data_IF_872911672612
#
_entry.id   IF_872911672612
#
_cell.length_a   1.000
_cell.length_b   1.000
_cell.length_c   1.000
_cell.angle_alpha   90.00
_cell.angle_beta   90.00
_cell.angle_gamma   90.00
#
_symmetry.space_group_name_H-M   'P 1'
#
loop_
_entity.id
_entity.type
_entity.pdbx_description
1 polymer ?
#
# COMPACT_ATOMS: atom_id res chain seq x y z
N UNK A 1 -15.27 22.94 -22.64
CA UNK A 1 -14.22 23.82 -22.40
C UNK A 1 -14.49 23.25 -20.65
N UNK A 2 -13.74 22.32 -20.33
CA UNK A 2 -14.07 22.50 -18.79
C UNK A 2 -12.30 21.72 -17.80
N UNK A 3 -11.55 20.70 -18.76
CA UNK A 3 -10.69 20.50 -18.43
C UNK A 3 -9.34 21.48 -18.16
N UNK A 4 -9.36 22.23 -19.34
CA UNK A 4 -8.24 23.38 -19.67
C UNK A 4 -8.42 24.54 -18.44
N UNK A 5 -9.25 24.43 -17.38
CA UNK A 5 -9.44 25.22 -16.38
C UNK A 5 -8.35 24.80 -15.57
N UNK A 6 -8.55 23.51 -15.01
CA UNK A 6 -8.15 22.63 -14.06
C UNK A 6 -6.05 23.16 -13.93
N UNK A 7 -5.66 22.95 -15.27
CA UNK A 7 -4.18 22.67 -15.59
C UNK A 7 -3.83 24.29 -15.19
N UNK A 8 -4.61 25.58 -15.33
CA UNK A 8 -4.19 26.60 -15.32
C UNK A 8 -4.16 27.24 -13.61
N UNK A 9 -4.83 26.65 -12.90
CA UNK A 9 -4.94 26.88 -11.05
C UNK A 9 -3.90 26.36 -10.23
N UNK A 10 -3.23 25.48 -10.28
CA UNK A 10 -2.44 24.70 -9.64
C UNK A 10 -0.96 25.64 -10.11
N UNK A 11 -0.53 26.19 -11.17
CA UNK A 11 0.09 27.23 -11.98
C UNK A 11 0.71 28.11 -10.76
N UNK A 12 -0.68 28.77 -10.31
CA UNK A 12 -0.87 30.06 -10.16
C UNK A 12 -0.61 30.34 -8.22
N UNK A 13 -0.51 28.79 -7.77
CA UNK A 13 -0.07 28.76 -6.14
C UNK A 13 0.97 28.89 -5.79
N UNK A 14 1.42 28.26 -6.91
CA UNK A 14 3.52 27.79 -6.35
C UNK A 14 4.07 28.99 -6.61
N UNK A 15 3.50 30.52 -7.24
CA UNK A 15 4.61 31.59 -7.23
C UNK A 15 4.52 33.00 -6.72
N UNK A 16 3.54 32.67 -4.81
CA UNK A 16 3.32 33.64 -3.94
C UNK A 16 3.67 33.56 -2.80
N UNK A 17 5.20 32.50 -2.71
CA UNK A 17 5.24 32.33 -1.24
C UNK A 17 7.05 31.82 -0.97
N UNK A 18 7.59 32.24 -2.06
CA UNK A 18 9.30 32.04 -1.37
C UNK A 18 10.11 33.35 -1.64
N UNK A 19 9.42 34.33 -0.61
CA UNK A 19 10.18 36.00 -1.47
C UNK A 19 10.41 36.85 -0.12
N UNK A 20 11.39 36.12 0.84
CA UNK A 20 12.28 37.01 1.90
C UNK A 20 13.37 36.18 2.68
N UNK A 21 14.30 36.19 1.46
CA UNK A 21 16.00 35.65 2.16
C UNK A 21 16.76 36.36 1.65
N UNK A 22 17.79 37.48 2.22
CA UNK A 22 18.50 38.56 2.09
C UNK A 22 19.65 37.43 1.18
N UNK A 23 20.56 37.51 0.14
CA UNK A 23 22.02 37.33 0.05
C UNK A 23 22.81 38.70 0.70
N UNK A 24 23.79 37.90 1.46
CA UNK A 24 25.17 39.15 1.29
C UNK A 24 25.80 39.28 0.52
N UNK A 25 26.26 40.26 -0.02
CA UNK A 25 27.32 41.05 -0.54
C UNK A 25 28.63 40.63 0.00
N UNK A 26 29.37 39.94 -0.41
CA UNK A 26 30.99 40.48 -0.17
C UNK A 26 31.78 40.28 -1.48
N UNK A 27 32.69 41.24 -1.85
CA UNK A 27 33.23 41.34 -3.49
C UNK A 27 34.69 41.95 -3.16
N UNK A 28 35.79 40.73 -2.64
CA UNK A 28 36.74 41.59 -3.40
C UNK A 28 37.33 39.81 -4.13
N UNK A 29 37.98 40.10 -5.17
CA UNK A 29 38.90 40.65 -6.14
C UNK A 29 40.39 40.09 -6.47
N UNK A 30 40.49 39.55 -7.94
CA UNK A 30 41.76 38.59 -7.84
C UNK A 30 41.50 36.78 -7.44
N UNK A 31 41.83 36.16 -8.12
CA UNK A 31 43.21 36.30 -8.67
C UNK A 31 43.72 35.12 -10.03
N UNK A 32 43.79 35.14 -11.31
CA UNK A 32 44.36 34.24 -12.12
C UNK A 32 44.73 32.87 -11.91
N UNK A 33 44.82 31.41 -12.87
CA UNK A 33 45.75 30.84 -12.97
C UNK A 33 45.04 29.96 -14.40
N UNK A 34 45.34 29.26 -15.10
CA UNK A 34 45.13 28.40 -15.94
C UNK A 34 45.92 27.68 -15.82
N UNK A 35 45.72 25.89 -16.13
CA UNK A 35 46.47 25.07 -15.98
C UNK A 35 45.98 24.42 -17.43
N UNK A 36 47.30 24.52 -18.03
CA UNK A 36 47.52 23.38 -19.14
C UNK A 36 48.58 22.35 -18.07
N UNK A 37 47.97 21.20 -19.59
CA UNK A 37 48.70 20.29 -18.38
C UNK A 37 49.53 19.80 -19.71
N UNK A 38 50.53 19.40 -20.08
CA UNK A 38 51.54 18.81 -20.80
C UNK A 38 52.59 17.52 -20.84
N UNK A 39 52.25 16.96 -21.30
CA UNK A 39 53.34 15.41 -21.35
C UNK A 39 54.06 15.92 -21.71
N UNK A 40 55.07 15.50 -21.40
CA UNK A 40 56.49 15.04 -22.53
C UNK A 40 56.51 13.73 -22.62
N UNK A 41 57.61 13.63 -23.87
CA UNK A 41 58.18 12.01 -23.98
C UNK A 41 59.37 11.99 -23.98
N UNK A 42 59.98 11.18 -23.13
CA UNK A 42 61.49 10.93 -22.67
C UNK A 42 62.47 10.20 -24.16
N UNK A 43 63.61 11.25 -24.55
CA UNK A 43 64.08 10.91 -25.62
C UNK A 43 65.43 10.25 -24.97
N UNK A 44 65.70 9.01 -25.22
CA UNK A 44 67.30 8.58 -24.76
C UNK A 44 67.83 9.00 -26.11
N UNK A 45 69.46 9.73 -26.12
CA UNK A 45 70.41 9.47 -26.92
C UNK A 45 71.46 10.06 -26.01
N UNK A 46 72.64 8.87 -26.12
CA UNK A 46 74.40 9.26 -25.67
C UNK A 46 74.74 8.77 -26.81
N UNK A 47 75.27 9.42 -27.62
CA UNK A 47 76.40 8.98 -28.58
C UNK A 47 77.65 9.64 -28.57
N UNK A 48 79.08 8.86 -28.34
CA UNK A 48 80.33 9.90 -28.80
C UNK A 48 81.00 10.69 -29.59
N UNK A 49 81.67 11.16 -29.20
CA UNK A 49 82.69 12.34 -29.82
C UNK A 49 83.78 10.72 -31.32
N UNK A 50 83.88 11.42 -32.64
CA UNK A 50 85.37 11.01 -33.48
C UNK A 50 84.81 12.37 -34.50
N UNK A 51 86.29 12.44 -35.07
CA UNK A 51 87.88 12.53 -34.84
C UNK A 51 88.80 13.51 -35.56
N UNK A 52 89.48 13.35 -35.58
CA UNK A 52 91.29 14.46 -36.21
C UNK A 52 91.58 14.03 -37.41
N UNK A 53 92.05 15.13 -38.22
CA UNK A 53 93.31 15.53 -39.42
C UNK A 53 93.67 14.13 -40.05
N UNK A 54 93.93 13.96 -41.48
CA UNK A 54 94.75 13.70 -42.39
C UNK A 54 95.65 13.87 -43.71
N UNK A 55 96.13 14.60 -43.97
CA UNK A 55 96.96 14.73 -45.89
C UNK A 55 96.44 13.58 -47.23
N UNK A 56 97.13 14.45 -48.02
CA UNK A 56 98.03 13.64 -48.83
C UNK A 56 98.18 14.43 -50.59
N UNK A 57 99.35 13.94 -51.72
CA UNK A 57 99.54 14.16 -52.76
C UNK A 57 99.02 13.31 -54.01
N UNK A 58 100.39 13.45 -55.15
CA UNK A 58 101.09 14.40 -55.46
C UNK A 58 101.56 14.13 -57.39
N UNK A 59 102.11 15.17 -57.57
CA UNK A 59 103.16 15.56 -58.85
C UNK A 59 103.09 15.79 -60.10
N UNK A 60 103.99 15.36 -61.29
CA UNK A 60 104.85 15.32 -62.61
C UNK A 60 105.03 14.53 -63.14
N UNK A 61 105.23 14.40 -64.24
CA UNK A 61 106.33 15.06 -65.24
C UNK A 61 106.41 14.74 -66.75
N UNK A 62 107.99 15.07 -67.69
CA UNK A 62 108.42 14.95 -69.06
C UNK A 62 108.56 13.87 -69.80
N UNK A 63 108.99 13.77 -70.89
CA UNK A 63 109.94 13.87 -71.74
C UNK A 63 109.51 14.13 -73.12
N UNK A 64 110.76 13.59 -73.78
CA UNK A 64 111.23 13.80 -75.72
C UNK A 64 112.16 12.25 -76.13
N UNK A 65 112.69 12.20 -77.43
CA UNK A 65 113.38 11.63 -77.84
C UNK A 65 113.42 10.05 -78.38
N UNK A 66 113.81 8.92 -79.44
CA UNK A 66 114.70 9.31 -80.28
C UNK A 66 115.26 7.86 -81.17
N UNK A 67 115.28 8.09 -82.33
CA UNK A 67 116.21 6.33 -82.92
C UNK A 67 115.73 5.54 -83.65
N UNK A 68 116.67 4.68 -84.29
CA UNK A 68 117.50 4.62 -85.45
C UNK A 68 117.02 3.78 -86.45
N UNK A 69 118.16 2.99 -87.24
CA UNK A 69 118.18 2.16 -88.87
C UNK A 69 117.98 1.13 -88.70
N UNK A 70 118.42 0.35 -89.90
CA UNK A 70 117.98 -1.77 -90.35
C UNK A 70 119.32 -2.24 -90.00
N UNK A 71 118.82 -3.42 -90.51
CA UNK A 71 120.05 -4.78 -90.81
C UNK A 71 119.62 -6.51 -90.76
N UNK A 72 120.60 -7.36 -91.52
CA UNK A 72 120.00 -8.83 -91.63
C UNK A 72 121.49 -9.97 -91.40
N UNK A 73 120.78 -11.03 -91.50
CA UNK A 73 121.40 -12.18 -91.33
C UNK A 73 121.19 -13.47 -92.29
N UNK A 74 122.08 -14.82 -92.14
CA UNK A 74 122.02 -15.86 -92.83
C UNK A 74 121.95 -17.47 -92.00
N UNK A 75 122.42 -18.51 -92.87
CA UNK A 75 121.81 -20.10 -92.66
C UNK A 75 122.75 -21.16 -93.53
N UNK A 76 122.33 -22.38 -92.35
CA UNK A 76 122.63 -23.96 -92.98
C UNK A 76 122.30 -24.92 -92.14
N UNK A 77 121.79 -26.55 -92.55
CA UNK A 77 121.77 -28.13 -91.87
C UNK A 77 123.33 -28.36 -91.66
N UNK A 78 123.05 -29.07 -91.25
CA UNK A 78 124.18 -30.38 -90.56
C UNK A 78 124.05 -31.89 -90.25
N UNK A 79 123.43 -32.63 -90.01
CA UNK A 79 123.42 -34.40 -90.10
C UNK A 79 122.75 -35.11 -90.46
N UNK A 80 123.57 -36.14 -90.89
CA UNK A 80 123.48 -37.32 -91.61
C UNK A 80 122.90 -39.20 -90.62
N UNK A 81 122.55 -39.36 -91.37
CA UNK A 81 121.80 -41.02 -91.11
C UNK A 81 122.91 -41.93 -90.38
N UNK A 82 124.60 -42.27 -90.47
CA UNK A 82 125.34 -42.44 -89.93
C UNK A 82 124.88 -42.93 -88.21
N UNK A 83 124.16 -41.90 -87.36
CA UNK A 83 124.49 -41.40 -86.24
C UNK A 83 123.49 -42.23 -85.58
N UNK A 84 122.60 -42.59 -85.74
CA UNK A 84 121.35 -43.45 -85.31
C UNK A 84 121.91 -44.89 -85.67
N UNK A 85 122.49 -45.19 -86.24
CA UNK A 85 122.58 -46.95 -86.43
C UNK A 85 123.25 -47.37 -85.00
N UNK A 86 123.99 -45.73 -84.72
CA UNK A 86 125.03 -46.51 -83.74
C UNK A 86 124.11 -46.46 -81.90
N UNK A 87 123.10 -46.28 -82.01
CA UNK A 87 122.23 -46.00 -80.48
C UNK A 87 120.77 -47.17 -80.85
N UNK A 88 120.47 -48.43 -81.72
CA UNK A 88 119.58 -49.10 -81.35
C UNK A 88 119.14 -50.16 -80.45
N UNK A 89 120.76 -49.90 -79.45
CA UNK A 89 120.85 -50.72 -78.35
C UNK A 89 120.51 -49.89 -76.85
N UNK A 90 119.67 -49.25 -76.94
CA UNK A 90 119.30 -48.17 -75.97
C UNK A 90 117.74 -47.66 -75.70
N UNK A 91 117.20 -48.91 -75.96
CA UNK A 91 115.49 -48.23 -75.02
C UNK A 91 114.74 -50.02 -75.33
N UNK A 92 114.73 -50.19 -74.01
CA UNK A 92 114.35 -51.69 -73.96
C UNK A 92 112.63 -51.75 -74.35
N UNK A 93 111.56 -50.61 -74.10
CA UNK A 93 110.48 -50.54 -73.96
C UNK A 93 109.47 -50.86 -74.75
N UNK A 94 109.94 -50.84 -76.30
CA UNK A 94 108.86 -50.72 -77.56
C UNK A 94 108.44 -52.31 -78.12
N UNK A 95 108.89 -53.59 -77.15
CA UNK A 95 108.44 -55.25 -77.63
C UNK A 95 107.36 -55.68 -77.14
N UNK A 96 106.58 -54.62 -76.07
CA UNK A 96 105.59 -55.33 -75.68
C UNK A 96 104.18 -55.47 -75.74
N UNK A 97 103.96 -54.34 -76.94
CA UNK A 97 102.25 -54.09 -77.11
C UNK A 97 101.39 -54.29 -78.31
N UNK A 98 100.44 -54.74 -78.20
CA UNK A 98 99.44 -55.26 -78.47
C UNK A 98 98.49 -54.94 -79.97
N UNK A 99 98.10 -55.18 -80.49
CA UNK A 99 97.58 -55.13 -82.29
C UNK A 99 97.18 -53.36 -82.46
N UNK A 100 95.77 -52.69 -81.74
CA UNK A 100 95.61 -51.84 -81.70
C UNK A 100 96.58 -50.36 -81.07
N UNK A 101 97.43 -50.88 -80.25
CA UNK A 101 98.73 -50.07 -79.85
C UNK A 101 99.34 -49.98 -81.16
N UNK A 102 99.52 -51.02 -82.14
CA UNK A 102 100.46 -50.56 -83.74
C UNK A 102 99.83 -50.40 -84.42
N UNK A 103 98.39 -50.08 -84.36
CA UNK A 103 97.52 -49.39 -85.56
C UNK A 103 97.41 -47.83 -85.58
N UNK A 104 97.87 -47.69 -83.71
CA UNK A 104 97.93 -45.72 -83.53
C UNK A 104 99.03 -45.59 -83.47
N UNK A 105 100.25 -46.41 -83.40
CA UNK A 105 101.51 -45.96 -83.81
C UNK A 105 101.76 -45.68 -85.36
N UNK A 106 101.40 -47.06 -86.74
CA UNK A 106 101.18 -46.44 -87.46
C UNK A 106 100.68 -45.92 -88.33
N UNK A 107 99.35 -45.29 -88.06
CA UNK A 107 98.64 -44.08 -87.78
C UNK A 107 99.57 -42.42 -87.42
N UNK A 108 100.16 -42.59 -86.45
CA UNK A 108 101.09 -41.20 -86.19
C UNK A 108 102.12 -41.49 -87.36
N UNK A 109 102.80 -42.38 -87.17
CA UNK A 109 103.82 -42.88 -88.66
C UNK A 109 103.51 -42.09 -89.69
N UNK A 110 102.07 -42.36 -90.17
CA UNK A 110 101.72 -42.22 -91.69
C UNK A 110 101.64 -40.42 -91.48
N UNK A 111 100.96 -40.49 -90.43
CA UNK A 111 100.95 -38.62 -90.51
C UNK A 111 102.26 -38.07 -90.08
N UNK A 112 102.75 -38.70 -89.78
CA UNK A 112 104.78 -38.49 -89.65
C UNK A 112 105.36 -38.39 -91.02
N UNK A 113 105.00 -39.18 -91.87
CA UNK A 113 105.51 -39.18 -93.41
C UNK A 113 104.83 -38.32 -94.53
N UNK A 114 103.18 -37.41 -94.13
CA UNK A 114 102.91 -36.62 -94.81
C UNK A 114 103.00 -35.31 -94.32
N UNK A 115 104.24 -35.17 -94.81
CA UNK A 115 105.11 -33.70 -94.97
C UNK A 115 104.51 -33.16 -95.50
N UNK A 116 102.96 -33.04 -96.59
CA UNK A 116 102.46 -32.46 -97.30
C UNK A 116 102.00 -31.10 -95.96
N UNK A 117 101.73 -31.35 -95.27
CA UNK A 117 101.42 -30.33 -94.45
C UNK A 117 102.04 -28.75 -94.01
N UNK A 118 103.58 -29.75 -94.04
CA UNK A 118 103.94 -28.42 -93.76
C UNK A 118 104.89 -27.91 -94.98
N UNK A 119 104.83 -27.93 -96.04
CA UNK A 119 104.54 -27.76 -97.65
C UNK A 119 104.08 -25.89 -97.18
N UNK A 120 104.79 -24.70 -97.67
CA UNK A 120 104.38 -23.78 -97.02
C UNK A 120 102.55 -23.15 -97.44
N UNK A 121 102.26 -23.60 -98.41
CA UNK A 121 101.14 -23.56 -98.94
C UNK A 121 99.91 -24.14 -98.04
N UNK A 122 100.39 -24.54 -97.42
CA UNK A 122 99.26 -25.44 -96.44
C UNK A 122 99.36 -24.93 -94.93
N UNK A 123 100.29 -23.96 -94.04
CA UNK A 123 100.63 -22.95 -93.33
C UNK A 123 99.69 -21.97 -93.48
N UNK A 124 99.66 -21.45 -94.54
CA UNK A 124 99.41 -20.43 -95.08
C UNK A 124 97.62 -20.09 -95.07
N UNK A 125 96.99 -21.41 -95.50
CA UNK A 125 95.65 -21.73 -95.42
C UNK A 125 95.16 -21.72 -94.18
N UNK A 126 95.79 -22.71 -93.00
CA UNK A 126 95.34 -22.84 -91.43
C UNK A 126 95.85 -21.37 -90.98
N UNK A 127 96.40 -20.66 -91.44
CA UNK A 127 96.41 -19.17 -90.13
C UNK A 127 95.31 -18.26 -91.10
N UNK A 128 94.81 -18.39 -92.29
CA UNK A 128 93.62 -17.40 -93.08
C UNK A 128 92.17 -18.18 -92.29
N UNK A 129 91.91 -19.28 -91.77
CA UNK A 129 90.85 -20.00 -91.36
C UNK A 129 90.85 -19.44 -89.99
N UNK A 130 92.07 -19.01 -89.27
CA UNK A 130 92.06 -18.98 -87.82
C UNK A 130 91.68 -17.58 -87.61
N UNK A 131 91.90 -16.55 -88.82
CA UNK A 131 91.39 -15.15 -88.50
C UNK A 131 89.74 -14.80 -88.96
N UNK A 132 89.81 -15.96 -89.91
CA UNK A 132 87.81 -16.12 -90.51
C UNK A 132 87.25 -16.41 -89.32
N UNK A 133 87.62 -17.15 -88.41
CA UNK A 133 86.67 -17.82 -87.36
C UNK A 133 86.82 -16.72 -85.69
N UNK A 134 88.34 -15.89 -86.07
CA UNK A 134 88.11 -14.77 -84.78
C UNK A 134 87.24 -13.48 -85.20
N UNK A 135 87.40 -13.51 -86.79
CA UNK A 135 86.19 -11.94 -87.29
C UNK A 135 84.23 -12.54 -87.24
N UNK A 136 84.14 -14.09 -87.34
CA UNK A 136 83.33 -14.90 -86.87
C UNK A 136 82.60 -14.23 -86.07
N UNK A 137 83.58 -14.90 -84.56
CA UNK A 137 83.35 -14.41 -83.33
C UNK A 137 82.54 -12.68 -83.06
N UNK A 138 84.00 -11.91 -83.25
CA UNK A 138 83.47 -10.53 -82.80
C UNK A 138 82.35 -10.13 -83.73
N UNK A 139 81.71 -10.59 -84.72
CA UNK A 139 80.30 -10.10 -85.88
C UNK A 139 79.38 -10.41 -84.35
N UNK A 140 79.55 -11.64 -84.04
CA UNK A 140 78.11 -12.05 -83.16
C UNK A 140 78.32 -11.46 -81.63
N UNK A 141 79.26 -11.50 -81.26
CA UNK A 141 79.21 -10.44 -79.90
C UNK A 141 78.61 -9.14 -80.28
N UNK A 142 79.10 -7.96 -81.51
CA UNK A 142 78.03 -7.01 -81.83
C UNK A 142 76.67 -7.20 -81.98
N UNK A 143 76.79 -8.32 -82.52
CA UNK A 143 75.22 -8.12 -83.06
C UNK A 143 74.42 -8.73 -81.32
N UNK A 144 74.69 -9.43 -80.85
CA UNK A 144 74.45 -9.73 -79.25
C UNK A 144 74.33 -8.58 -78.34
N UNK A 145 75.45 -7.82 -78.28
CA UNK A 145 75.49 -6.19 -77.53
C UNK A 145 74.42 -5.40 -77.64
N UNK A 146 73.66 -5.53 -79.55
CA UNK A 146 72.72 -4.22 -80.11
C UNK A 146 71.80 -4.87 -79.64
N UNK A 147 71.32 -6.04 -79.85
CA UNK A 147 70.08 -6.56 -79.15
C UNK A 147 70.06 -5.90 -77.77
N UNK A 148 70.80 -6.70 -77.16
CA UNK A 148 70.57 -5.97 -75.40
C UNK A 148 70.14 -4.77 -74.47
N UNK A 149 71.16 -4.01 -75.86
CA UNK A 149 70.92 -2.07 -75.52
C UNK A 149 69.41 -2.50 -75.79
N UNK A 150 68.63 -3.21 -77.15
CA UNK A 150 67.54 -2.67 -77.50
C UNK A 150 66.54 -2.97 -76.35
N UNK A 151 66.39 -4.52 -75.86
CA UNK A 151 66.14 -4.77 -74.68
C UNK A 151 65.64 -4.13 -73.54
N UNK A 152 66.61 -3.53 -72.96
CA UNK A 152 67.16 -2.68 -72.05
C UNK A 152 66.62 -1.46 -72.37
N UNK A 153 65.87 -0.85 -73.20
CA UNK A 153 65.49 0.54 -73.88
C UNK A 153 64.07 0.10 -73.92
N UNK A 154 63.49 -1.37 -74.24
CA UNK A 154 62.28 -1.36 -74.33
C UNK A 154 61.30 -1.65 -72.71
N UNK A 155 62.27 -2.25 -71.97
CA UNK A 155 61.84 -2.99 -70.53
C UNK A 155 61.02 -1.56 -69.89
N UNK A 156 62.55 -0.08 -70.30
CA UNK A 156 62.41 0.69 -69.17
C UNK A 156 61.10 1.45 -69.86
N UNK A 157 60.92 1.48 -71.50
CA UNK A 157 59.94 2.68 -71.97
C UNK A 157 58.52 1.54 -71.33
N UNK A 158 58.10 0.34 -71.24
CA UNK A 158 57.17 -0.62 -70.86
C UNK A 158 57.00 0.16 -69.52
N UNK A 159 57.65 0.14 -68.83
CA UNK A 159 57.72 0.56 -67.01
C UNK A 159 57.43 1.73 -66.69
N UNK A 160 57.70 2.86 -67.78
CA UNK A 160 57.36 3.99 -67.78
C UNK A 160 56.01 4.41 -68.38
N UNK A 161 55.47 3.63 -69.24
CA UNK A 161 53.88 3.59 -70.11
C UNK A 161 52.92 3.05 -69.01
N UNK A 162 53.35 2.10 -67.85
CA UNK A 162 52.61 1.41 -67.12
C UNK A 162 53.04 2.30 -65.70
N UNK A 163 53.58 3.07 -65.45
CA UNK A 163 53.73 3.91 -64.04
C UNK A 163 52.74 5.50 -64.35
N UNK A 164 52.75 5.60 -66.03
CA UNK A 164 51.57 7.11 -65.83
C UNK A 164 50.40 6.03 -66.03
N UNK A 165 49.96 5.23 -66.62
CA UNK A 165 49.01 3.88 -66.46
C UNK A 165 48.08 3.90 -65.15
N UNK A 166 48.80 3.75 -63.92
CA UNK A 166 48.67 3.24 -62.69
C UNK A 166 48.51 4.71 -62.33
N UNK A 167 49.10 6.05 -62.68
CA UNK A 167 48.82 7.61 -62.29
C UNK A 167 47.55 8.21 -62.72
N UNK A 168 46.85 7.74 -63.69
CA UNK A 168 45.55 8.40 -64.68
C UNK A 168 44.52 7.44 -64.06
N UNK A 169 44.67 6.59 -63.68
CA UNK A 169 43.75 5.18 -62.80
C UNK A 169 44.00 5.75 -61.47
N UNK A 170 44.81 6.47 -60.97
CA UNK A 170 44.61 7.09 -59.56
C UNK A 170 43.94 8.37 -59.50
N UNK A 171 43.83 8.80 -60.37
CA UNK A 171 43.69 10.46 -60.68
C UNK A 171 41.62 10.49 -60.84
N UNK A 172 41.52 9.98 -61.63
CA UNK A 172 39.94 9.42 -62.28
C UNK A 172 39.30 8.65 -61.42
N UNK A 173 39.53 8.32 -60.14
CA UNK A 173 38.80 7.18 -59.56
C UNK A 173 38.16 7.97 -58.50
N UNK A 174 38.28 9.18 -58.80
CA UNK A 174 37.24 9.97 -57.65
C UNK A 174 35.98 10.31 -58.27
N UNK A 175 36.81 10.86 -59.56
CA UNK A 175 35.10 11.18 -60.69
C UNK A 175 34.37 10.13 -60.69
N UNK A 176 34.62 8.74 -61.00
CA UNK A 176 34.32 7.42 -61.45
C UNK A 176 33.14 7.10 -59.71
N UNK A 177 33.76 7.52 -58.65
CA UNK A 177 32.98 7.65 -57.59
C UNK A 177 32.05 8.57 -57.25
N UNK A 178 32.45 9.77 -57.51
CA UNK A 178 31.18 10.91 -57.55
C UNK A 178 30.52 10.62 -58.64
N UNK A 179 30.52 9.84 -59.95
CA UNK A 179 29.51 9.66 -60.89
C UNK A 179 28.64 8.75 -60.40
N UNK A 180 29.11 7.89 -59.72
CA UNK A 180 28.61 6.00 -59.25
C UNK A 180 27.01 6.59 -57.88
N UNK A 181 28.29 7.54 -57.62
CA UNK A 181 26.95 8.73 -56.09
C UNK A 181 26.00 9.32 -56.50
N UNK A 182 26.07 10.21 -57.73
CA UNK A 182 25.18 10.20 -58.57
C UNK A 182 24.19 10.25 -59.12
N UNK A 183 24.17 8.92 -59.64
CA UNK A 183 23.16 7.45 -59.91
C UNK A 183 22.58 7.23 -58.90
N UNK A 184 23.40 6.76 -57.95
CA UNK A 184 22.43 6.11 -56.91
C UNK A 184 21.47 7.25 -55.75
N UNK A 185 22.00 8.39 -56.65
CA UNK A 185 21.00 9.73 -55.54
C UNK A 185 20.03 9.76 -56.47
N UNK A 186 19.96 10.01 -57.69
CA UNK A 186 18.68 10.13 -58.68
C UNK A 186 17.78 9.30 -58.57
N UNK A 187 18.47 7.66 -58.99
CA UNK A 187 17.59 6.68 -58.81
C UNK A 187 16.74 6.58 -56.84
N UNK A 188 17.39 6.97 -56.44
CA UNK A 188 16.79 6.82 -54.92
C UNK A 188 15.94 8.23 -54.91
N UNK A 189 16.04 9.44 -55.03
CA UNK A 189 15.19 10.12 -55.03
C UNK A 189 13.79 10.28 -56.19
N UNK A 190 13.78 9.65 -57.02
CA UNK A 190 12.64 8.84 -57.96
C UNK A 190 12.06 7.88 -57.44
N UNK A 191 12.86 6.58 -56.74
CA UNK A 191 11.98 5.93 -55.86
C UNK A 191 11.22 6.47 -54.58
N UNK A 192 12.02 7.52 -54.16
CA UNK A 192 10.97 8.27 -52.95
C UNK A 192 9.69 9.42 -53.66
N UNK A 193 10.27 9.50 -54.72
CA UNK A 193 8.79 10.54 -55.38
C UNK A 193 7.60 9.37 -55.54
N UNK A 194 7.83 8.10 -56.03
CA UNK A 194 6.98 7.33 -56.77
C UNK A 194 6.34 6.73 -55.11
N UNK A 195 6.86 6.42 -54.10
CA UNK A 195 6.64 6.02 -52.95
C UNK A 195 5.60 6.82 -52.45
N UNK A 196 5.97 8.53 -52.57
CA UNK A 196 4.96 9.78 -52.02
C UNK A 196 3.60 9.99 -52.36
N UNK A 197 4.07 9.41 -53.92
CA UNK A 197 2.67 9.60 -54.67
C UNK A 197 2.06 8.67 -54.28
N UNK A 198 2.11 6.90 -54.39
CA UNK A 198 1.65 6.20 -54.06
C UNK A 198 1.00 6.27 -52.54
N UNK A 199 1.13 6.63 -51.55
CA UNK A 199 1.13 7.29 -50.29
C UNK A 199 -0.14 8.29 -50.20
N UNK A 200 -0.26 9.34 -50.72
CA UNK A 200 -1.15 10.53 -51.05
C UNK A 200 -2.34 9.29 -51.87
N UNK A 201 -2.50 8.77 -52.67
CA UNK A 201 -3.34 8.23 -53.26
C UNK A 201 -4.09 7.41 -52.40
N UNK A 202 -3.11 6.52 -51.76
CA UNK A 202 -3.53 5.71 -50.85
C UNK A 202 -4.70 6.12 -49.75
N UNK A 203 -3.79 7.43 -49.17
CA UNK A 203 -4.52 8.18 -48.17
C UNK A 203 -5.54 8.80 -48.54
N UNK A 204 -6.13 8.96 -49.64
CA UNK A 204 -6.98 9.78 -50.82
C UNK A 204 -8.09 8.69 -50.28
N UNK A 205 -7.39 7.74 -51.57
CA UNK A 205 -8.68 6.37 -51.38
C UNK A 205 -9.54 5.78 -50.15
N UNK A 206 -8.37 5.79 -48.69
CA UNK A 206 -8.76 5.69 -47.50
C UNK A 206 -10.14 6.93 -47.24
N UNK A 207 -9.96 7.99 -47.02
CA UNK A 207 -10.48 8.97 -46.70
C UNK A 207 -11.84 8.82 -47.49
N UNK A 208 -11.78 9.11 -48.79
CA UNK A 208 -13.28 8.66 -49.56
C UNK A 208 -14.27 6.97 -49.00
N UNK A 209 -13.34 6.35 -48.17
CA UNK A 209 -14.06 5.00 -47.86
C UNK A 209 -14.40 5.51 -46.34
N UNK A 210 -13.95 5.91 -45.33
CA UNK A 210 -14.17 6.40 -44.08
C UNK A 210 -15.67 7.20 -44.37
N UNK A 211 -15.36 8.36 -44.97
CA UNK A 211 -16.66 9.18 -45.63
C UNK A 211 -17.54 8.35 -45.51
N UNK A 212 -17.47 7.00 -46.68
CA UNK A 212 -18.75 6.58 -47.03
C UNK A 212 -19.37 5.47 -45.84
N UNK A 213 -18.54 5.34 -44.96
CA UNK A 213 -18.48 4.86 -43.68
C UNK A 213 -19.88 5.24 -42.39
N UNK A 214 -18.99 7.03 -42.55
CA UNK A 214 -19.73 7.45 -41.26
C UNK A 214 -20.76 7.99 -41.96
N UNK A 215 -21.11 8.03 -43.20
CA UNK A 215 -22.35 9.02 -44.03
C UNK A 215 -23.16 7.46 -43.60
N UNK A 216 -22.82 6.26 -43.39
CA UNK A 216 -23.54 5.71 -43.61
C UNK A 216 -24.34 5.15 -42.03
N UNK A 217 -23.13 4.97 -41.09
CA UNK A 217 -23.37 5.28 -39.90
C UNK A 217 -23.76 6.41 -39.17
N UNK A 218 -23.94 7.37 -40.35
CA UNK A 218 -24.67 8.60 -39.31
C UNK A 218 -26.24 8.19 -39.98
N UNK A 219 -26.81 7.09 -41.20
CA UNK A 219 -28.22 6.90 -41.45
C UNK A 219 -28.43 6.38 -40.21
N UNK A 220 -27.75 4.67 -39.77
CA UNK A 220 -28.32 4.27 -38.85
C UNK A 220 -28.41 4.57 -37.84
N UNK A 221 -27.38 5.63 -37.56
CA UNK A 221 -28.03 6.21 -35.81
C UNK A 221 -29.24 7.37 -35.98
N UNK A 222 -29.14 7.64 -36.76
CA UNK A 222 -30.64 8.80 -37.25
C UNK A 222 -31.73 7.63 -37.08
N UNK A 223 -31.79 6.50 -37.55
CA UNK A 223 -32.78 5.47 -37.95
C UNK A 223 -33.45 4.77 -36.33
N UNK A 224 -32.31 4.46 -35.68
CA UNK A 224 -31.94 4.31 -34.42
C UNK A 224 -32.64 5.56 -32.95
N UNK A 225 -32.42 6.67 -33.22
CA UNK A 225 -32.83 7.70 -32.83
C UNK A 225 -34.35 7.92 -32.85
N UNK A 226 -34.90 7.71 -33.85
CA UNK A 226 -36.38 7.42 -34.47
C UNK A 226 -36.80 6.44 -33.82
N UNK A 227 -36.51 5.35 -33.70
CA UNK A 227 -37.07 4.11 -32.99
C UNK A 227 -37.26 4.27 -31.34
N UNK A 228 -36.13 5.01 -30.86
CA UNK A 228 -35.96 5.79 -29.67
C UNK A 228 -37.26 6.32 -29.09
N UNK A 229 -37.16 7.51 -30.20
CA UNK A 229 -38.38 8.79 -29.68
C UNK A 229 -39.62 8.11 -29.67
N UNK A 230 -40.12 7.24 -30.87
CA UNK A 230 -41.17 6.56 -30.68
C UNK A 230 -42.13 5.60 -30.20
N UNK A 231 -40.18 4.92 -29.60
CA UNK A 231 -40.57 3.82 -28.16
C UNK A 231 -40.63 4.84 -26.96
N UNK A 232 -40.21 6.20 -26.45
CA UNK A 232 -40.08 7.05 -25.48
C UNK A 232 -41.65 7.55 -25.17
N UNK A 233 -42.43 7.73 -26.60
CA UNK A 233 -43.21 8.04 -26.31
C UNK A 233 -44.85 7.05 -26.26
N UNK A 234 -44.62 6.07 -26.78
CA UNK A 234 -45.38 4.76 -26.42
C UNK A 234 -45.45 4.45 -25.02
N UNK A 235 -43.88 4.48 -24.85
CA UNK A 235 -43.82 4.05 -23.09
C UNK A 235 -44.55 5.51 -22.07
N UNK A 236 -44.42 6.48 -22.28
CA UNK A 236 -45.40 7.74 -21.86
C UNK A 236 -46.78 8.02 -22.25
N UNK A 237 -47.31 7.30 -22.87
CA UNK A 237 -48.98 7.44 -23.28
C UNK A 237 -49.03 6.33 -22.94
N UNK A 238 -48.55 5.18 -22.12
CA UNK A 238 -48.84 3.47 -21.52
C UNK A 238 -48.85 4.32 -19.95
N UNK A 239 -47.75 4.65 -19.70
CA UNK A 239 -47.50 5.17 -18.43
C UNK A 239 -48.65 6.20 -17.37
N UNK A 240 -48.96 7.03 -18.50
CA UNK A 240 -49.90 8.36 -18.06
C UNK A 240 -51.71 7.50 -18.30
N UNK A 241 -52.02 6.39 -19.02
CA UNK A 241 -52.66 5.64 -18.79
C UNK A 241 -52.93 4.63 -17.42
N UNK A 242 -51.96 4.25 -17.18
CA UNK A 242 -51.42 3.52 -15.81
C UNK A 242 -52.08 4.49 -14.43
N UNK A 243 -51.34 5.99 -14.61
CA UNK A 243 -51.31 6.91 -13.64
C UNK A 243 -52.67 7.25 -13.64
N UNK A 244 -53.34 7.82 -14.36
CA UNK A 244 -54.65 8.31 -14.62
C UNK A 244 -55.77 6.84 -14.20
N UNK A 245 -55.59 5.74 -14.43
CA UNK A 245 -56.44 4.79 -13.47
C UNK A 245 -55.83 4.78 -12.04
N UNK A 246 -54.81 4.17 -11.57
CA UNK A 246 -54.13 4.12 -10.23
C UNK A 246 -55.09 5.82 -9.73
N UNK A 247 -54.74 6.91 -10.28
CA UNK A 247 -55.19 8.16 -9.31
C UNK A 247 -56.68 8.46 -9.43
N UNK A 248 -57.74 7.94 -10.21
CA UNK A 248 -58.97 7.77 -10.10
C UNK A 248 -59.39 6.96 -8.58
N UNK A 249 -58.52 5.63 -8.72
CA UNK A 249 -58.83 4.76 -7.59
C UNK A 249 -58.42 5.63 -6.16
N UNK A 250 -56.89 5.98 -6.02
CA UNK A 250 -55.95 7.16 -4.94
C UNK A 250 -57.35 8.08 -4.94
N UNK A 251 -57.79 8.78 -5.62
CA UNK A 251 -58.76 9.82 -5.61
C UNK A 251 -60.34 9.47 -4.76
N UNK A 252 -60.75 8.02 -5.43
CA UNK A 252 -62.08 7.73 -4.72
C UNK A 252 -61.40 7.55 -3.09
N UNK A 253 -60.69 6.67 -2.64
CA UNK A 253 -59.80 6.33 -1.82
C UNK A 253 -59.61 7.37 -0.75
N UNK A 254 -59.41 8.56 -1.19
CA UNK A 254 -58.86 9.70 -0.36
C UNK A 254 -60.05 10.20 0.02
N UNK A 255 -61.29 10.54 -0.57
CA UNK A 255 -62.88 10.89 -0.76
C UNK A 255 -63.33 10.06 0.45
N UNK A 256 -63.66 8.17 0.50
CA UNK A 256 -63.72 7.93 1.24
C UNK A 256 -62.88 7.65 2.51
N UNK A 257 -61.96 8.54 2.70
CA UNK A 257 -60.82 8.32 3.56
C UNK A 257 -61.21 9.81 4.51
N UNK A 258 -61.39 10.83 3.53
CA UNK A 258 -61.86 12.26 4.24
C UNK A 258 -63.55 11.80 4.85
N UNK A 259 -64.32 11.60 4.12
CA UNK A 259 -65.36 11.07 4.63
C UNK A 259 -65.77 10.36 5.79
N UNK A 260 -64.82 9.16 6.32
CA UNK A 260 -64.67 8.57 7.27
C UNK A 260 -63.60 9.06 8.22
N UNK A 261 -62.92 10.35 7.88
CA UNK A 261 -62.58 11.25 8.82
C UNK A 261 -63.37 11.98 9.57
N UNK A 262 -64.10 13.14 8.91
CA UNK A 262 -65.22 13.77 9.28
C UNK A 262 -66.16 13.39 9.97
N UNK A 263 -66.59 11.99 9.82
CA UNK A 263 -67.97 11.25 10.58
C UNK A 263 -67.29 10.44 11.86
N UNK A 264 -65.70 10.31 11.94
CA UNK A 264 -65.44 10.15 13.47
C UNK A 264 -65.34 11.95 14.00
N UNK A 265 -65.18 12.76 13.38
CA UNK A 265 -64.41 14.01 14.49
C UNK A 265 -65.63 14.20 14.41
N UNK A 266 -67.62 14.19 14.03
CA UNK A 266 -68.64 14.79 14.60
C UNK A 266 -68.70 13.56 15.82
N UNK A 267 -68.64 12.56 15.14
CA UNK A 267 -68.76 11.48 16.54
C UNK A 267 -68.21 12.05 17.88
N UNK A 268 -67.03 12.11 17.81
CA UNK A 268 -66.02 12.59 18.61
C UNK A 268 -66.12 13.68 19.67
N UNK A 269 -66.96 14.72 18.55
CA UNK A 269 -67.36 15.93 19.28
C UNK A 269 -68.63 15.49 20.24
N UNK A 270 -69.33 14.94 19.32
CA UNK A 270 -70.77 14.76 20.42
C UNK A 270 -70.49 13.71 21.84
N UNK A 271 -69.74 12.48 21.53
CA UNK A 271 -68.88 11.91 22.61
C UNK A 271 -68.50 12.82 23.22
N UNK A 272 -67.70 13.34 23.30
CA UNK A 272 -66.73 14.97 24.39
C UNK A 272 -68.14 15.99 24.66
N UNK A 273 -68.98 15.86 24.04
CA UNK A 273 -70.47 16.85 24.84
C UNK A 273 -70.68 16.18 26.28
N UNK A 274 -71.38 14.39 25.58
CA UNK A 274 -71.94 13.75 26.50
C UNK A 274 -70.93 13.42 27.22
N UNK A 275 -69.73 13.06 27.30
CA UNK A 275 -68.79 12.92 28.11
C UNK A 275 -68.43 14.05 29.22
N UNK A 276 -68.48 15.00 29.08
CA UNK A 276 -68.28 16.30 29.94
C UNK A 276 -69.41 16.71 30.56
N UNK A 277 -70.51 16.26 30.16
CA UNK A 277 -71.77 16.14 31.08
C UNK A 277 -71.84 15.07 31.93
N UNK A 278 -71.64 13.80 31.92
CA UNK A 278 -71.38 12.46 32.57
C UNK A 278 -70.18 12.37 33.57
N UNK A 279 -68.62 13.40 33.16
CA UNK A 279 -68.34 13.62 33.85
C UNK A 279 -68.61 14.73 35.43
N UNK A 280 -69.16 15.91 34.52
CA UNK A 280 -69.48 16.60 35.99
C UNK A 280 -70.27 16.17 36.61
N UNK A 281 -71.25 15.36 36.72
CA UNK A 281 -72.33 14.65 37.67
C UNK A 281 -71.48 13.65 38.25
N UNK A 282 -70.30 13.07 37.77
CA UNK A 282 -69.32 12.17 38.61
C UNK A 282 -68.76 12.81 39.42
N UNK A 283 -68.06 13.86 38.98
CA UNK A 283 -67.47 14.55 39.84
C UNK A 283 -68.41 15.64 40.97
N UNK A 284 -69.08 16.35 40.83
CA UNK A 284 -70.52 15.97 41.43
C UNK A 284 -70.88 14.92 42.84
N UNK A 285 -71.30 13.71 42.43
CA UNK A 285 -71.50 12.34 43.19
C UNK A 285 -70.06 12.26 44.09
N UNK A 286 -69.02 12.69 43.57
CA UNK A 286 -68.10 11.92 43.89
C UNK A 286 -67.16 13.23 45.27
N UNK A 287 -67.39 14.37 45.08
CA UNK A 287 -67.29 15.62 45.95
C UNK A 287 -68.28 15.44 47.03
N UNK A 288 -69.65 14.79 47.00
CA UNK A 288 -70.99 14.32 47.90
C UNK A 288 -69.96 13.57 49.11
N UNK A 289 -69.26 12.16 48.12
CA UNK A 289 -68.99 10.76 48.63
C UNK A 289 -67.73 10.93 49.82
N UNK A 290 -66.41 12.29 49.27
CA UNK A 290 -65.49 12.65 49.96
C UNK A 290 -66.31 13.03 51.09
N UNK A 291 -66.76 14.50 50.93
CA UNK A 291 -67.58 15.32 51.72
C UNK A 291 -68.29 14.09 52.80
N UNK A 292 -68.62 12.87 52.25
CA UNK A 292 -69.94 12.42 53.77
C UNK A 292 -68.52 11.10 54.03
N UNK A 293 -67.13 10.55 53.88
CA UNK A 293 -66.24 10.06 54.34
C UNK A 293 -65.86 11.46 55.76
N UNK A 294 -65.38 12.32 55.06
CA UNK A 294 -64.81 13.69 55.68
C UNK A 294 -65.91 13.58 56.70
N UNK A 295 -67.17 13.77 57.04
CA UNK A 295 -67.87 13.60 58.26
C UNK A 295 -68.15 13.03 59.14
N UNK A 296 -68.04 11.56 58.40
CA UNK A 296 -68.48 10.44 59.27
C UNK A 296 -66.37 10.31 59.60
N UNK A 297 -65.34 10.56 59.50
CA UNK A 297 -63.97 10.28 59.98
C UNK A 297 -64.22 11.61 61.02
N UNK A 298 -64.50 13.09 60.84
CA UNK A 298 -64.22 13.44 61.28
C UNK A 298 -65.28 13.04 62.90
N UNK A 299 -66.00 12.45 62.97
CA UNK A 299 -67.07 12.05 64.04
C UNK A 299 -66.46 10.69 64.54
N UNK A 300 -66.27 9.90 64.03
CA UNK A 300 -64.86 9.23 64.74
C UNK A 300 -63.48 9.12 65.12
N UNK A 301 -63.38 10.06 64.56
CA UNK A 301 -62.02 10.66 65.74
C UNK A 301 -62.04 11.25 67.25
N UNK A 302 -63.28 11.40 66.80
CA UNK A 302 -63.95 12.41 68.47
C UNK A 302 -64.44 11.34 69.06
N UNK A 303 -65.54 10.52 68.60
CA UNK A 303 -65.57 9.51 69.51
C UNK A 303 -64.71 8.58 69.90
N UNK A 304 -63.82 8.33 69.28
CA UNK A 304 -62.02 7.15 69.55
C UNK A 304 -61.30 8.17 70.30
N UNK A 305 -61.32 9.48 70.49
CA UNK A 305 -60.89 10.45 71.56
C UNK A 305 -61.69 10.14 72.90
N UNK A 306 -62.56 10.18 72.88
CA UNK A 306 -63.77 10.12 74.24
C UNK A 306 -63.59 8.82 74.61
N UNK A 307 -63.62 7.53 74.00
CA UNK A 307 -62.69 6.52 74.04
C UNK A 307 -61.74 5.97 75.10
N UNK A 308 -60.80 6.82 74.34
CA UNK A 308 -59.36 6.75 74.67
C UNK A 308 -59.45 7.25 76.35
N UNK A 309 -60.14 8.20 76.58
CA UNK A 309 -60.24 9.36 77.67
C UNK A 309 -60.83 8.55 78.88
N UNK A 310 -62.00 7.91 78.58
CA UNK A 310 -62.80 6.79 79.34
C UNK A 310 -62.43 5.18 79.34
N UNK A 311 -61.13 5.13 79.11
CA UNK A 311 -60.50 3.25 79.06
C UNK A 311 -59.20 4.30 79.81
N UNK A 312 -58.27 5.35 79.85
CA UNK A 312 -57.65 5.88 80.90
C UNK A 312 -58.15 5.94 81.91
N UNK A 313 -59.23 6.61 82.44
CA UNK A 313 -59.91 7.07 83.37
C UNK A 313 -60.29 5.84 84.58
N UNK A 314 -60.71 4.22 83.71
CA UNK A 314 -60.94 2.70 84.37
C UNK A 314 -59.51 2.85 84.63
N UNK A 315 -58.03 2.85 83.80
CA UNK A 315 -57.38 2.47 84.56
C UNK A 315 -56.78 2.94 85.88
N UNK A 316 -56.63 4.40 85.17
CA UNK A 316 -55.94 5.01 86.64
C UNK A 316 -56.71 4.83 87.74
N UNK A 317 -58.50 4.17 88.01
CA UNK A 317 -59.04 4.03 88.94
C UNK A 317 -58.71 2.67 89.77
N UNK A 318 -58.27 1.64 88.89
CA UNK A 318 -57.48 0.22 89.01
C UNK A 318 -56.51 0.75 89.19
N UNK A 319 -55.33 1.52 89.24
CA UNK A 319 -54.05 1.19 89.67
C UNK A 319 -54.13 2.05 91.42
N UNK A 320 -55.15 2.92 91.44
CA UNK A 320 -55.46 3.64 92.45
C UNK A 320 -55.94 2.43 93.60
N UNK A 321 -56.50 1.56 93.41
CA UNK A 321 -57.14 0.32 93.95
C UNK A 321 -55.99 -0.60 94.06
N UNK A 322 -55.03 -1.34 93.30
CA UNK A 322 -53.66 -1.92 93.75
C UNK A 322 -53.11 -1.74 94.71
N UNK A 323 -52.31 -0.32 94.35
CA UNK A 323 -51.65 0.17 95.23
C UNK A 323 -52.33 0.56 97.27
N UNK A 324 -53.69 0.29 97.27
CA UNK A 324 -54.14 0.13 98.37
C UNK A 324 -54.06 -1.10 99.22
N UNK A 325 -53.78 -2.54 98.36
CA UNK A 325 -53.99 -3.73 98.78
C UNK A 325 -52.66 -4.60 99.14
N UNK A 326 -51.50 -4.16 98.82
CA UNK A 326 -50.41 -4.94 99.28
C UNK A 326 -49.59 -3.67 100.77
N UNK A 327 -49.36 -4.89 101.63
CA UNK A 327 -48.49 -4.79 102.88
C UNK A 327 -47.29 -3.94 102.89
N UNK A 328 -46.63 -3.06 103.53
CA UNK A 328 -45.29 -3.09 104.16
C UNK A 328 -44.77 -4.21 105.26
N UNK A 329 -43.78 -4.25 104.46
CA UNK A 329 -42.66 -5.08 105.14
C UNK A 329 -42.08 -4.87 106.24
N UNK A 330 -42.55 -5.01 107.38
CA UNK A 330 -41.32 -4.30 108.25
C UNK A 330 -40.53 -5.07 108.82
N UNK A 331 -39.17 -4.36 108.58
CA UNK A 331 -37.70 -4.64 108.67
C UNK A 331 -37.53 -4.08 110.23
N UNK A 332 -36.88 -4.64 110.96
CA UNK A 332 -36.27 -4.41 112.29
C UNK A 332 -35.11 -3.76 112.52
N UNK A 333 -34.49 -2.54 113.44
CA UNK A 333 -33.74 -2.22 114.28
C UNK A 333 -33.97 -1.46 115.09
N UNK A 334 -34.19 -1.66 116.30
CA UNK A 334 -32.37 -1.94 117.01
C UNK A 334 -31.55 -0.82 117.50
N UNK A 335 -31.09 -0.43 118.77
CA UNK A 335 -30.70 0.91 119.22
C UNK A 335 -28.59 0.99 118.52
N UNK A 336 -28.98 2.19 118.72
CA UNK A 336 -27.06 2.36 118.95
C UNK A 336 -25.89 1.61 119.02
N UNK A 337 -24.92 1.79 118.59
CA UNK A 337 -24.40 3.11 118.52
C UNK A 337 -23.44 3.04 117.33
N UNK A 338 -22.33 4.55 117.07
CA UNK A 338 -21.43 4.52 116.18
C UNK A 338 -20.39 3.97 116.46
N UNK A 339 -19.63 2.91 115.18
CA UNK A 339 -17.77 3.12 115.05
C UNK A 339 -18.14 2.71 113.19
N UNK A 340 -16.74 2.78 112.76
CA UNK A 340 -16.27 2.46 111.40
C UNK A 340 -16.96 1.63 110.40
N UNK A 341 -17.31 1.76 109.16
CA UNK A 341 -16.60 1.62 108.20
C UNK A 341 -17.26 0.37 107.40
N UNK A 342 -17.18 0.40 106.14
CA UNK A 342 -17.76 -0.51 104.99
C UNK A 342 -18.81 -1.19 104.54
N UNK A 343 -19.39 -0.81 103.31
CA UNK A 343 -20.69 -2.15 102.49
C UNK A 343 -21.71 -0.81 102.73
N UNK A 344 -21.85 0.04 101.34
CA UNK A 344 -23.29 0.49 100.98
C UNK A 344 -24.27 -0.31 100.83
N UNK A 345 -24.99 -0.80 101.80
CA UNK A 345 -26.39 -1.46 101.59
C UNK A 345 -27.60 -0.75 100.74
N UNK A 346 -28.26 -1.54 100.05
CA UNK A 346 -29.13 -0.53 98.58
C UNK A 346 -30.17 -0.29 99.77
N UNK A 347 -31.12 0.74 99.29
CA UNK A 347 -32.09 0.96 99.61
C UNK A 347 -33.49 0.74 98.79
N UNK A 348 -34.45 0.08 99.74
CA UNK A 348 -35.89 -0.59 98.84
C UNK A 348 -36.34 0.88 97.81
N UNK A 349 -36.45 0.26 96.55
CA UNK A 349 -37.24 0.89 95.38
C UNK A 349 -38.80 1.63 96.29
N UNK A 350 -39.17 3.20 95.88
CA UNK A 350 -40.17 3.89 95.50
C UNK A 350 -41.55 3.59 94.60
N UNK A 351 -42.62 3.41 94.78
CA UNK A 351 -43.40 2.73 94.13
C UNK A 351 -43.95 3.95 93.13
N UNK A 352 -42.91 3.99 91.72
CA UNK A 352 -43.53 4.90 90.96
C UNK A 352 -44.61 4.93 90.26
N UNK A 353 -45.56 5.61 89.72
CA UNK A 353 -47.26 5.50 89.02
C UNK A 353 -47.10 5.58 88.05
N UNK A 354 -47.24 4.43 86.84
CA UNK A 354 -47.21 4.19 85.61
C UNK A 354 -47.62 5.74 84.78
N UNK A 355 -46.58 6.03 84.00
CA UNK A 355 -46.45 7.26 83.09
C UNK A 355 -48.09 7.14 82.33
N UNK A 356 -48.51 8.42 81.60
CA UNK A 356 -49.80 8.46 81.05
C UNK A 356 -49.77 7.50 79.42
N UNK A 357 -48.46 7.60 79.18
CA UNK A 357 -48.24 7.54 77.35
C UNK A 357 -47.85 6.12 77.65
N UNK A 358 -47.49 5.44 78.91
CA UNK A 358 -47.74 3.99 78.75
C UNK A 358 -48.83 3.18 78.84
N UNK A 359 -49.80 4.07 79.72
CA UNK A 359 -51.09 3.62 79.68
C UNK A 359 -51.59 3.72 78.10
N UNK A 360 -51.62 4.43 77.41
CA UNK A 360 -52.18 4.39 76.36
C UNK A 360 -51.63 3.79 75.37
N UNK A 361 -50.54 3.06 75.46
CA UNK A 361 -49.53 2.07 74.45
C UNK A 361 -50.70 0.83 74.85
N UNK A 362 -50.38 0.25 76.18
CA UNK A 362 -51.47 -0.90 76.50
C UNK A 362 -52.72 -0.59 76.18
N UNK A 363 -53.20 0.37 76.25
CA UNK A 363 -55.03 0.25 76.24
C UNK A 363 -54.97 0.27 74.11
N UNK A 364 -54.34 0.78 73.65
CA UNK A 364 -53.78 0.39 71.85
C UNK A 364 -53.76 -0.59 71.56
N UNK A 365 -52.78 -1.24 72.10
CA UNK A 365 -52.70 -2.37 72.15
C UNK A 365 -53.66 -3.57 72.36
N UNK A 366 -54.38 -3.28 73.66
CA UNK A 366 -55.81 -3.96 73.81
C UNK A 366 -56.53 -3.68 72.76
N UNK A 367 -56.93 -2.99 72.11
CA UNK A 367 -57.53 -2.61 70.88
C UNK A 367 -57.57 -2.85 69.55
N UNK A 368 -55.93 -3.02 69.63
CA UNK A 368 -55.84 -3.70 68.12
C UNK A 368 -55.90 -4.74 68.10
N UNK A 369 -55.88 -5.82 69.27
CA UNK A 369 -55.98 -7.32 69.32
C UNK A 369 -57.67 -7.37 69.68
N UNK A 370 -58.23 -6.47 70.40
CA UNK A 370 -60.04 -6.77 70.08
C UNK A 370 -60.41 -6.92 68.59
N UNK A 371 -60.05 -5.44 68.13
CA UNK A 371 -59.70 -5.07 66.30
C UNK A 371 -59.83 -6.64 65.58
N UNK A 372 -58.54 -6.70 65.88
CA UNK A 372 -57.84 -8.30 64.68
C UNK A 372 -58.60 -9.59 65.29
N UNK A 373 -59.14 -9.86 66.53
CA UNK A 373 -60.41 -10.97 66.36
C UNK A 373 -61.68 -10.11 66.01
N UNK A 374 -61.96 -9.13 65.94
CA UNK A 374 -62.87 -8.76 65.44
C UNK A 374 -63.06 -8.82 64.12
N UNK A 375 -62.27 -8.92 63.55
CA UNK A 375 -61.83 -8.48 62.32
C UNK A 375 -62.24 -10.04 61.42
N UNK A 376 -61.21 -10.76 62.12
CA UNK A 376 -61.45 -12.18 61.89
C UNK A 376 -62.63 -12.80 61.86
N UNK A 377 -63.45 -12.98 63.39
CA UNK A 377 -65.02 -12.77 63.13
C UNK A 377 -65.68 -12.54 62.39
N UNK A 378 -65.28 -11.26 61.96
CA UNK A 378 -66.12 -10.78 60.31
C UNK A 378 -65.95 -11.64 59.13
N UNK A 379 -64.64 -11.84 59.07
CA UNK A 379 -63.38 -12.73 57.84
C UNK A 379 -64.79 -13.85 57.79
N UNK A 380 -64.72 -14.77 58.92
CA UNK A 380 -65.41 -16.05 58.83
C UNK A 380 -67.12 -16.24 58.90
N UNK A 381 -67.55 -15.06 59.68
CA UNK A 381 -69.18 -14.33 59.49
C UNK A 381 -69.62 -14.23 57.98
N UNK A 382 -68.35 -13.29 57.11
CA UNK A 382 -68.56 -13.32 55.64
C UNK A 382 -68.09 -14.65 54.70
N UNK A 383 -67.45 -15.13 55.07
CA UNK A 383 -67.37 -16.66 54.29
C UNK A 383 -68.21 -17.51 54.96
N UNK A 384 -68.82 -17.46 55.64
CA UNK A 384 -70.06 -18.61 55.78
C UNK A 384 -71.22 -17.83 55.43
N UNK A 385 -71.15 -16.64 54.94
CA UNK A 385 -72.64 -15.91 54.49
C UNK A 385 -72.34 -16.57 52.81
N UNK A 386 -71.05 -16.28 52.10
CA UNK A 386 -70.57 -16.48 50.73
C UNK A 386 -70.68 -17.73 50.66
N UNK A 387 -70.21 -18.80 51.43
CA UNK A 387 -70.74 -20.29 51.42
C UNK A 387 -72.10 -20.67 51.46
N UNK A 388 -72.60 -19.89 52.52
CA UNK A 388 -74.18 -20.40 52.35
C UNK A 388 -75.18 -19.94 51.53
N UNK A 389 -74.91 -18.40 50.42
CA UNK A 389 -74.91 -18.34 49.43
C UNK A 389 -74.74 -19.09 48.48
N UNK A 390 -74.18 -19.27 48.32
CA UNK A 390 -73.51 -20.40 46.80
C UNK A 390 -74.05 -21.72 47.08
N UNK A 391 -74.42 -22.49 48.57
CA UNK A 391 -75.04 -23.51 48.66
C UNK A 391 -76.42 -23.73 48.44
N UNK A 392 -77.75 -22.84 48.24
CA UNK A 392 -79.02 -22.90 48.17
C UNK A 392 -79.54 -23.10 49.42
N UNK A 393 -80.56 -22.05 49.09
CA UNK A 393 -81.81 -21.70 50.29
C UNK A 393 -82.62 -22.64 50.36
N UNK A 394 -82.81 -24.34 50.33
CA UNK A 394 -83.69 -25.15 49.96
C UNK A 394 -83.35 -26.24 51.12
N UNK A 395 -82.55 -26.47 52.13
CA UNK A 395 -82.25 -27.14 52.85
C UNK A 395 -82.35 -26.90 54.19
N UNK A 396 -81.94 -25.46 54.21
CA UNK A 396 -81.47 -25.11 56.56
C UNK A 396 -83.08 -24.46 56.80
N UNK A 397 -84.39 -24.78 56.28
CA UNK A 397 -85.28 -24.43 57.43
C UNK A 397 -85.30 -25.63 58.39
N UNK A 398 -85.15 -25.36 59.87
CA UNK A 398 -85.92 -25.07 60.82
C UNK A 398 -84.82 -24.98 62.18
N UNK A 399 -83.65 -25.40 62.54
CA UNK A 399 -83.16 -25.81 63.91
C UNK A 399 -82.33 -25.18 64.34
N UNK A 400 -81.20 -24.23 63.60
CA UNK A 400 -80.02 -23.81 63.96
C UNK A 400 -80.06 -21.70 63.34
N UNK A 401 -81.43 -21.43 64.30
CA UNK A 401 -81.21 -19.85 64.34
C UNK A 401 -80.59 -18.79 64.62
N UNK A 402 -79.55 -19.60 65.89
CA UNK A 402 -78.66 -19.00 66.02
C UNK A 402 -77.74 -18.99 65.35
N UNK A 403 -77.24 -19.81 64.11
CA UNK A 403 -76.24 -19.51 63.12
C UNK A 403 -76.73 -18.41 62.45
N UNK A 404 -75.39 -17.44 62.71
CA UNK A 404 -74.95 -16.46 62.07
C UNK A 404 -75.66 -14.51 61.96
N UNK A 405 -76.39 -15.18 63.41
CA UNK A 405 -76.10 -13.50 63.83
C UNK A 405 -74.73 -12.58 63.72
N UNK A 406 -74.88 -10.86 62.94
CA UNK A 406 -73.61 -10.70 62.81
C UNK A 406 -73.11 -9.82 63.94
N UNK A 407 -71.41 -10.25 64.65
CA UNK A 407 -70.73 -9.98 64.75
C UNK A 407 -70.73 -9.01 66.17
N UNK A 408 -71.66 -8.94 66.83
CA UNK A 408 -71.45 -7.68 67.33
C UNK A 408 -70.48 -6.55 67.74
N UNK A 409 -71.24 -5.12 67.72
CA UNK A 409 -70.01 -4.40 67.64
C UNK A 409 -69.19 -3.98 68.97
N UNK A 410 -68.13 -4.08 69.09
CA UNK A 410 -67.15 -4.22 69.89
C UNK A 410 -67.13 -3.19 71.13
N UNK A 411 -67.63 -3.26 72.45
CA UNK A 411 -67.78 -2.43 73.62
C UNK A 411 -66.46 -2.71 74.37
N UNK A 412 -65.59 -1.55 73.88
CA UNK A 412 -63.97 -1.72 74.50
C UNK A 412 -63.95 -1.29 75.94
N UNK A 413 -65.61 -0.09 76.05
CA UNK A 413 -65.69 -0.04 77.44
C UNK A 413 -65.89 -0.89 78.60
N UNK A 414 -66.78 -1.59 77.79
CA UNK A 414 -67.29 -2.86 78.85
C UNK A 414 -66.15 -4.02 78.64
N UNK A 415 -65.50 -4.41 77.79
CA UNK A 415 -64.89 -5.37 77.38
C UNK A 415 -63.43 -4.88 78.22
N UNK A 416 -62.67 -4.30 78.49
CA UNK A 416 -61.53 -3.55 79.61
C UNK A 416 -62.71 -3.76 80.66
N UNK A 417 -62.31 -5.30 81.19
CA UNK A 417 -62.92 -4.98 82.26
C UNK A 417 -61.69 -4.86 83.87
N UNK A 418 -61.78 -5.65 85.03
CA UNK A 418 -60.46 -5.09 86.14
C UNK A 418 -59.75 -6.14 85.83
N UNK A 419 -59.74 -6.81 85.53
CA UNK A 419 -58.62 -8.34 85.50
C UNK A 419 -57.47 -7.80 84.11
N UNK A 420 -58.42 -7.54 83.43
CA UNK A 420 -57.15 -7.55 82.16
C UNK A 420 -56.68 -5.70 82.20
N UNK A 421 -57.21 -5.35 82.91
CA UNK A 421 -56.68 -4.18 83.55
C UNK A 421 -55.30 -4.19 84.74
N UNK A 422 -55.62 -5.28 85.50
CA UNK A 422 -54.99 -5.67 86.45
C UNK A 422 -53.61 -6.66 85.60
N UNK A 423 -53.69 -7.41 84.91
CA UNK A 423 -52.79 -7.88 83.68
C UNK A 423 -52.15 -7.17 82.79
N UNK A 424 -52.58 -5.53 82.63
CA UNK A 424 -51.92 -4.81 81.50
C UNK A 424 -51.45 -4.25 82.72
N UNK A 425 -51.44 -3.75 84.24
CA UNK A 425 -50.91 -3.10 84.90
C UNK A 425 -49.70 -3.95 85.51
N UNK A 426 -49.46 -5.03 85.57
CA UNK A 426 -48.55 -5.96 86.59
C UNK A 426 -47.49 -5.94 84.97
N UNK A 427 -48.01 -6.20 83.87
CA UNK A 427 -47.18 -6.56 82.47
C UNK A 427 -46.02 -4.95 82.58
N UNK A 428 -47.29 -3.54 82.81
CA UNK A 428 -46.07 -2.49 82.71
C UNK A 428 -45.44 -2.05 83.74
N UNK A 429 -45.62 -2.76 84.59
CA UNK A 429 -44.51 -2.89 85.75
C UNK A 429 -43.42 -3.49 85.95
N UNK A 430 -44.00 -4.94 85.20
CA UNK A 430 -42.54 -5.50 84.84
C UNK A 430 -41.92 -5.18 83.78
N UNK A 431 -42.30 -4.55 82.86
CA UNK A 431 -41.68 -3.61 81.86
C UNK A 431 -41.09 -2.25 82.17
N UNK A 432 -41.05 -2.08 83.49
CA UNK A 432 -40.56 -0.46 83.99
C UNK A 432 -39.29 -0.15 83.46
N UNK A 433 -38.31 -0.89 83.00
CA UNK A 433 -36.86 -0.52 82.44
C UNK A 433 -37.35 -0.29 81.13
N UNK A 434 -38.59 -0.50 80.13
CA UNK A 434 -38.41 0.07 78.95
C UNK A 434 -39.12 1.28 78.75
N UNK A 435 -39.85 1.76 79.92
CA UNK A 435 -40.95 2.93 79.65
C UNK A 435 -40.18 4.64 79.09
N UNK A 436 -38.62 4.40 79.37
CA UNK A 436 -37.83 5.61 78.39
C UNK A 436 -38.47 5.02 77.14
N UNK A 437 -37.69 3.88 76.47
CA UNK A 437 -37.62 3.62 75.67
C UNK A 437 -38.86 3.53 74.22
N UNK A 438 -40.35 3.24 75.45
CA UNK A 438 -41.25 3.46 74.71
C UNK A 438 -41.58 5.20 74.33
N UNK A 439 -41.22 5.75 75.75
CA UNK A 439 -41.61 7.39 75.77
C UNK A 439 -41.04 7.85 74.18
N UNK A 440 -39.80 7.66 73.94
CA UNK A 440 -38.88 8.00 73.06
C UNK A 440 -39.32 7.64 71.66
N UNK A 441 -39.82 6.14 71.54
CA UNK A 441 -40.21 6.15 70.58
C UNK A 441 -41.57 6.36 70.19
N UNK A 442 -42.80 7.18 70.97
CA UNK A 442 -44.09 7.05 70.96
C UNK A 442 -44.05 8.82 70.80
N UNK A 443 -42.68 9.53 71.52
CA UNK A 443 -42.64 10.92 70.96
C UNK A 443 -41.74 11.34 69.32
N UNK A 444 -41.08 10.25 69.00
CA UNK A 444 -40.19 10.19 68.02
C UNK A 444 -41.88 9.88 66.47
N UNK A 445 -42.40 8.92 67.18
CA UNK A 445 -43.51 9.14 66.54
C UNK A 445 -45.20 10.05 66.03
N UNK A 446 -45.26 10.75 67.00
CA UNK A 446 -45.49 12.32 66.82
C UNK A 446 -44.71 13.06 66.35
N UNK A 447 -43.20 13.22 66.22
CA UNK A 447 -42.54 13.96 65.60
C UNK A 447 -42.72 14.00 63.99
N UNK A 448 -42.68 12.59 63.63
CA UNK A 448 -43.41 12.05 62.22
C UNK A 448 -44.07 12.16 61.51
N UNK A 449 -45.34 11.84 62.39
CA UNK A 449 -46.53 12.10 62.25
C UNK A 449 -46.76 13.72 62.10
N UNK A 450 -46.06 14.77 62.38
CA UNK A 450 -46.49 16.25 62.36
C UNK A 450 -45.92 16.33 60.85
N UNK A 451 -44.64 16.17 60.90
CA UNK A 451 -44.14 16.13 59.89
C UNK A 451 -44.53 15.94 58.07
N UNK A 452 -45.27 14.31 58.16
CA UNK A 452 -46.12 14.01 57.39
C UNK A 452 -47.34 14.81 57.22
N UNK A 453 -47.73 15.59 58.13
CA UNK A 453 -48.74 16.41 57.61
C UNK A 453 -48.45 17.81 57.41
N UNK A 454 -47.55 18.23 57.08
CA UNK A 454 -46.62 19.56 56.93
C UNK A 454 -46.06 18.99 55.32
N UNK A 455 -46.32 17.63 54.65
CA UNK A 455 -45.90 17.57 52.82
C UNK A 455 -47.44 17.35 52.50
#
# INVERSE_FOLDING_TARGET
MAILLMINLDYHKASLSFSHAKPILDTSSHNNQSRRVSYEIPVLSKTYRFEERSYTTQRSHRSHFSQDNTLQFSTTPRFDEGFLAKYNWISPVIKRKTKEERKSLNERIRKNKDMTVYVPVNKEKAMRETFRKKWEHLEITKRAHSAILKEVKQQKQEAWVDKFRRYDMRVRKDEAKQLKVAWAVLYSSLGAAWVVANLIKNRWRLHKRAEKSLTWLKGLSRAVGKIIMVLKEIRRKRSIRVLKLRFIFHLKCWLIRRRKRYLRMKVSLFEKVIAQYTFLQLMSKWKQAILKIQRIWKRCLVSSRLLNLKLLEKWNKAEIEDQKRQPESRTKKRKKTQTNRVVRATRPPEKEIIPEYVKILYIREFKKDKIKKHTLDWKFYRQGIEIFMTLNVSQWRNEDEEAQKPPAPINFYEEFTNDIINDCILKAQAEKILWKTMAETEENNIRLSRMENLL
#
